data_IF_368071639317
#
_entry.id   IF_368071639317
#
_cell.length_a   1.000
_cell.length_b   1.000
_cell.length_c   1.000
_cell.angle_alpha   90.00
_cell.angle_beta   90.00
_cell.angle_gamma   90.00
#
_symmetry.space_group_name_H-M   'P 1'
#
loop_
_entity.id
_entity.type
_entity.pdbx_description
1 polymer ?
#
# COMPACT_ATOMS: atom_id res chain seq x y z
N UNK A 1 16.03 -30.12 -3.89
CA UNK A 1 15.27 -29.34 -4.91
C UNK A 1 15.94 -29.32 -6.08
N UNK A 2 16.13 -29.73 -7.36
CA UNK A 2 16.47 -29.36 -8.48
C UNK A 2 16.34 -28.07 -9.01
N UNK A 3 17.57 -27.74 -9.51
CA UNK A 3 17.38 -25.86 -9.70
C UNK A 3 16.54 -26.34 -10.81
N UNK A 4 15.82 -26.96 -11.67
CA UNK A 4 14.93 -27.33 -12.62
C UNK A 4 13.34 -26.97 -11.86
N UNK A 5 12.98 -27.06 -10.49
CA UNK A 5 11.92 -27.26 -10.10
C UNK A 5 11.87 -25.65 -9.59
N UNK A 6 13.00 -25.14 -9.43
CA UNK A 6 12.92 -23.76 -8.92
C UNK A 6 12.51 -22.64 -10.26
N UNK A 7 13.27 -23.33 -11.43
CA UNK A 7 12.83 -22.52 -12.46
C UNK A 7 11.44 -22.79 -12.82
N UNK A 8 10.85 -24.08 -12.86
CA UNK A 8 9.17 -24.20 -13.41
C UNK A 8 8.61 -23.18 -12.14
N UNK A 9 8.54 -23.42 -10.98
CA UNK A 9 8.15 -22.69 -9.63
C UNK A 9 8.05 -21.28 -10.22
N UNK A 10 8.98 -20.52 -10.40
CA UNK A 10 9.35 -19.17 -11.08
C UNK A 10 8.32 -18.81 -11.79
N UNK A 11 8.13 -20.03 -13.20
CA UNK A 11 7.46 -19.21 -14.41
C UNK A 11 5.61 -19.90 -14.25
N UNK A 12 5.42 -20.55 -13.21
CA UNK A 12 4.15 -21.07 -12.78
C UNK A 12 3.44 -19.81 -12.09
N UNK A 13 4.44 -19.04 -11.41
CA UNK A 13 3.80 -18.03 -10.15
C UNK A 13 3.97 -16.53 -11.03
N UNK A 14 4.37 -16.66 -12.13
CA UNK A 14 3.95 -15.77 -13.37
C UNK A 14 2.80 -15.91 -13.95
N UNK A 15 1.96 -16.54 -14.25
CA UNK A 15 1.25 -17.12 -15.07
C UNK A 15 -0.33 -16.70 -14.51
N UNK A 16 -0.32 -16.37 -12.80
CA UNK A 16 -1.24 -16.26 -11.97
C UNK A 16 -1.90 -14.83 -12.01
N UNK A 17 -3.33 -14.54 -12.36
CA UNK A 17 -3.41 -13.62 -12.59
C UNK A 17 -3.34 -12.52 -10.65
N UNK A 18 -3.37 -11.42 -10.65
CA UNK A 18 -3.80 -10.99 -9.45
C UNK A 18 -4.70 -10.74 -9.12
N UNK A 19 -5.79 -10.93 -8.20
CA UNK A 19 -6.86 -10.87 -7.83
C UNK A 19 -7.18 -9.50 -7.21
N UNK A 20 -8.23 -8.64 -7.68
CA UNK A 20 -8.36 -7.02 -7.48
C UNK A 20 -9.74 -7.41 -5.89
N UNK A 21 -9.80 -6.37 -5.28
CA UNK A 21 -10.93 -6.31 -3.99
C UNK A 21 -12.05 -5.62 -5.30
N UNK A 22 -13.29 -6.48 -5.41
CA UNK A 22 -14.35 -6.40 -6.16
C UNK A 22 -15.74 -6.05 -4.99
N UNK A 23 -15.41 -4.68 -4.37
CA UNK A 23 -16.42 -3.82 -3.55
C UNK A 23 -17.25 -2.95 -4.21
N UNK A 24 -17.11 -2.72 -5.59
CA UNK A 24 -17.65 -1.39 -6.18
C UNK A 24 -16.91 -0.22 -5.84
N UNK A 25 -15.82 -0.14 -5.28
CA UNK A 25 -14.90 1.31 -4.78
C UNK A 25 -13.75 1.02 -5.92
N UNK A 26 -12.83 2.79 -5.81
CA UNK A 26 -11.47 2.63 -6.44
C UNK A 26 -11.42 2.35 -7.80
N UNK A 27 -12.42 2.80 -9.05
CA UNK A 27 -12.57 2.26 -9.76
C UNK A 27 -11.92 3.07 -10.95
N UNK A 28 -11.81 3.93 -10.36
CA UNK A 28 -10.65 5.17 -10.77
C UNK A 28 -9.76 5.26 -9.60
N UNK A 29 -8.34 5.54 -9.69
CA UNK A 29 -7.50 6.45 -8.81
C UNK A 29 -8.14 7.02 -7.97
N UNK A 30 -8.28 6.78 -6.89
CA UNK A 30 -8.22 7.46 -5.49
C UNK A 30 -7.81 8.71 -5.60
N UNK A 31 -8.49 10.12 -5.43
CA UNK A 31 -7.93 11.22 -5.06
C UNK A 31 -8.21 11.82 -4.14
N UNK A 32 -7.21 12.22 -3.56
CA UNK A 32 -7.64 13.16 -2.07
C UNK A 32 -6.22 13.83 -1.35
N UNK A 33 -6.28 14.09 -0.04
CA UNK A 33 -5.48 14.86 0.95
C UNK A 33 -5.05 13.94 2.14
N UNK A 34 -3.72 13.36 2.09
CA UNK A 34 -3.11 12.28 2.95
C UNK A 34 -1.85 13.53 3.69
N UNK A 35 -2.18 13.40 5.32
CA UNK A 35 -1.74 14.39 5.99
C UNK A 35 -0.19 13.53 6.14
N UNK A 36 0.27 12.06 5.94
CA UNK A 36 1.36 11.55 6.65
C UNK A 36 2.80 12.21 5.85
N UNK A 37 2.92 12.64 4.69
CA UNK A 37 4.04 13.18 4.37
C UNK A 37 4.33 14.41 5.07
N UNK A 38 3.60 15.33 5.19
CA UNK A 38 3.85 16.55 5.77
C UNK A 38 3.50 16.91 6.85
N UNK A 39 2.71 15.69 7.93
CA UNK A 39 2.83 15.87 9.32
C UNK A 39 3.25 15.21 10.05
N UNK A 40 3.38 13.99 9.53
CA UNK A 40 3.77 12.90 10.23
C UNK A 40 3.33 11.97 10.90
N UNK A 41 4.02 12.08 12.55
CA UNK A 41 3.04 11.50 13.61
C UNK A 41 3.45 12.09 14.46
N UNK A 42 3.43 13.68 14.50
CA UNK A 42 3.36 14.60 15.08
C UNK A 42 1.98 14.79 15.90
N UNK A 43 2.65 13.96 17.67
CA UNK A 43 1.26 14.21 18.36
C UNK A 43 1.76 15.31 19.69
N UNK A 44 2.99 16.03 19.52
CA UNK A 44 3.24 17.06 20.36
C UNK A 44 2.13 18.64 20.29
N UNK A 45 1.15 18.45 20.91
CA UNK A 45 0.00 19.15 20.75
C UNK A 45 0.05 20.64 21.34
N UNK A 46 0.94 20.29 22.58
CA UNK A 46 1.66 20.99 23.66
C UNK A 46 2.71 22.54 23.08
N UNK A 47 3.61 21.34 22.33
CA UNK A 47 4.53 22.67 21.87
C UNK A 47 4.26 23.08 19.73
N UNK A 48 3.28 21.86 19.36
CA UNK A 48 3.29 22.32 17.73
C UNK A 48 1.51 22.11 17.43
N UNK A 49 0.83 23.04 18.30
CA UNK A 49 -0.89 23.33 18.34
C UNK A 49 -1.50 23.01 16.74
N UNK A 50 -0.75 24.08 15.75
CA UNK A 50 -1.14 23.98 14.49
C UNK A 50 -0.81 22.70 13.71
N UNK A 51 0.17 21.87 13.76
CA UNK A 51 0.51 20.79 12.95
C UNK A 51 0.44 19.35 13.31
N UNK A 52 -0.01 19.21 14.54
CA UNK A 52 -0.37 18.06 15.37
C UNK A 52 -1.42 17.40 14.76
N UNK A 53 -1.28 16.29 14.97
CA UNK A 53 -2.62 15.01 14.92
C UNK A 53 -3.46 14.84 16.21
N UNK A 54 -4.86 15.09 15.94
CA UNK A 54 -5.70 14.84 17.28
C UNK A 54 -6.08 13.48 17.03
#
# INVERSE_FOLDING_TARGET
MSVSNIVLIGLTSLLVPASALDNGLALTPTMGWLHWERFMCNTDCDADPQNCIR
#
